data_IF_690691140676
#
_entry.id   IF_690691140676
#
_cell.length_a   1.000
_cell.length_b   1.000
_cell.length_c   1.000
_cell.angle_alpha   90.00
_cell.angle_beta   90.00
_cell.angle_gamma   90.00
#
_symmetry.space_group_name_H-M   'P 1'
#
loop_
_entity.id
_entity.type
_entity.pdbx_description
1 polymer ?
#
# COMPACT_ATOMS: atom_id res chain seq x y z
N UNK A 1 1.84 9.72 -9.54
CA UNK A 1 2.47 8.43 -9.42
C UNK A 1 3.52 8.22 -8.38
N UNK A 2 4.10 7.39 -7.29
CA UNK A 2 5.12 6.74 -6.69
C UNK A 2 6.33 6.00 -7.46
N UNK A 3 6.89 6.35 -7.04
CA UNK A 3 8.14 5.70 -7.26
C UNK A 3 9.23 5.18 -6.19
N UNK A 4 8.45 3.99 -5.30
CA UNK A 4 9.47 3.38 -4.23
C UNK A 4 11.01 2.49 -5.28
N UNK A 5 12.26 2.63 -4.48
CA UNK A 5 12.94 1.57 -4.84
C UNK A 5 14.06 1.51 -3.73
N UNK A 6 13.75 0.40 -2.44
CA UNK A 6 14.55 -0.45 -1.92
C UNK A 6 15.52 -1.20 -1.71
N UNK A 7 17.03 -0.63 -1.84
CA UNK A 7 17.86 -1.80 -1.23
C UNK A 7 17.45 -2.86 -0.19
N UNK A 8 17.99 -4.05 -0.33
CA UNK A 8 17.85 -4.81 0.90
C UNK A 8 18.93 -5.21 1.50
N UNK A 9 19.27 -5.63 2.87
CA UNK A 9 20.77 -6.56 3.35
C UNK A 9 21.44 -7.16 2.36
N UNK A 10 20.95 -8.10 1.65
CA UNK A 10 21.25 -9.19 1.09
C UNK A 10 21.91 -8.27 -0.60
N UNK A 11 21.44 -7.20 -1.30
CA UNK A 11 21.81 -6.97 -2.11
C UNK A 11 20.79 -7.03 -3.24
N UNK A 12 19.43 -7.06 -2.62
CA UNK A 12 18.14 -7.39 -3.82
C UNK A 12 17.36 -6.12 -3.57
N UNK A 13 16.68 -5.64 -4.55
CA UNK A 13 16.27 -4.39 -5.02
C UNK A 13 14.42 -4.58 -4.83
N UNK A 14 13.54 -3.98 -3.92
CA UNK A 14 12.60 -3.74 -4.20
C UNK A 14 12.02 -3.07 -4.30
N UNK A 15 10.91 -2.96 -5.55
CA UNK A 15 10.63 -1.68 -6.56
C UNK A 15 9.01 -1.72 -6.48
N UNK A 16 8.53 -0.77 -6.39
CA UNK A 16 7.02 -0.32 -6.01
C UNK A 16 6.74 0.97 -6.43
N UNK A 17 5.58 1.72 -6.46
CA UNK A 17 4.35 0.70 -6.46
C UNK A 17 3.63 1.70 -7.27
N UNK A 18 2.41 1.04 -8.59
CA UNK A 18 1.34 1.39 -8.92
C UNK A 18 0.14 0.57 -8.12
N UNK A 19 -0.93 1.98 -8.41
CA UNK A 19 -2.11 1.53 -7.60
C UNK A 19 -3.27 1.64 -8.57
N UNK A 20 -4.05 0.37 -8.31
CA UNK A 20 -5.54 0.13 -9.14
C UNK A 20 -6.69 0.50 -8.02
N UNK A 21 -7.21 1.06 -8.48
CA UNK A 21 -8.97 1.45 -7.99
C UNK A 21 -9.85 0.90 -8.07
N UNK A 22 -10.09 0.32 -9.17
CA UNK A 22 -11.34 -0.90 -9.78
C UNK A 22 -12.03 -1.65 -8.66
N UNK A 23 -13.26 -1.98 -8.67
CA UNK A 23 -13.60 -3.24 -8.05
C UNK A 23 -15.05 -4.14 -8.58
N UNK A 24 -14.79 -5.46 -8.91
CA UNK A 24 -13.72 -6.26 -8.01
C UNK A 24 -12.21 -6.40 -8.27
N UNK A 25 -11.38 -6.25 -7.52
CA UNK A 25 -9.69 -6.63 -7.78
C UNK A 25 -9.24 -7.53 -9.11
N UNK A 26 -8.69 -7.48 -9.77
CA UNK A 26 -8.57 -8.82 -10.32
C UNK A 26 -7.78 -9.65 -9.77
N UNK A 27 -8.18 -10.91 -10.30
CA UNK A 27 -7.06 -12.22 -9.66
C UNK A 27 -5.77 -12.09 -10.14
N UNK A 28 -6.04 -12.21 -11.45
CA UNK A 28 -4.70 -12.23 -12.29
C UNK A 28 -3.59 -10.83 -12.45
N UNK A 29 -2.70 -10.84 -11.95
CA UNK A 29 -1.39 -10.37 -12.17
C UNK A 29 -1.31 -9.65 -13.39
N UNK A 30 -1.41 -8.62 -13.83
CA UNK A 30 -1.30 -7.87 -15.24
C UNK A 30 0.17 -7.69 -15.48
N UNK A 31 1.16 -7.66 -16.50
CA UNK A 31 2.25 -7.28 -16.34
C UNK A 31 2.66 -6.02 -16.67
N UNK A 32 2.01 -5.36 -17.18
CA UNK A 32 2.48 -3.65 -17.63
C UNK A 32 2.74 -3.08 -16.38
N UNK A 33 2.32 -3.15 -14.96
CA UNK A 33 2.40 -2.47 -14.21
C UNK A 33 3.94 -2.54 -13.75
N UNK A 34 4.73 -4.16 -13.82
CA UNK A 34 6.04 -4.61 -13.69
C UNK A 34 6.65 -3.92 -14.57
N UNK A 35 6.20 -4.20 -15.71
CA UNK A 35 7.06 -3.32 -16.71
C UNK A 35 7.67 -2.11 -16.99
N UNK A 36 6.08 -1.33 -16.73
CA UNK A 36 6.09 -0.07 -15.92
C UNK A 36 7.34 0.42 -14.98
N UNK A 37 7.22 -0.45 -14.02
CA UNK A 37 8.26 -0.11 -12.57
C UNK A 37 9.98 -0.04 -12.99
N UNK A 38 9.97 -1.94 -13.75
CA UNK A 38 11.22 -1.48 -14.44
C UNK A 38 11.98 -0.62 -14.76
N UNK A 39 11.23 -0.38 -16.10
CA UNK A 39 12.03 0.80 -16.85
C UNK A 39 12.13 2.31 -16.42
N UNK A 40 11.16 2.66 -15.47
CA UNK A 40 11.12 3.98 -14.63
C UNK A 40 12.52 4.11 -13.29
N UNK A 41 12.55 2.46 -12.52
CA UNK A 41 14.01 2.57 -12.47
C UNK A 41 14.93 1.99 -13.11
N UNK A 42 15.40 1.79 -14.01
CA UNK A 42 16.31 1.56 -15.29
C UNK A 42 16.72 2.90 -15.80
N UNK A 43 16.03 3.94 -16.34
CA UNK A 43 15.98 5.00 -16.49
C UNK A 43 16.34 5.58 -15.27
N UNK A 44 15.87 6.01 -14.11
CA UNK A 44 16.71 6.38 -12.75
C UNK A 44 18.22 5.93 -12.67
N UNK A 45 18.39 4.57 -12.73
CA UNK A 45 19.89 3.87 -12.15
C UNK A 45 20.68 4.15 -13.22
N UNK A 46 20.08 4.41 -14.70
CA UNK A 46 20.76 4.40 -15.96
C UNK A 46 21.72 2.92 -16.24
N UNK A 47 21.13 2.04 -16.38
CA UNK A 47 21.59 0.79 -15.98
C UNK A 47 20.16 -0.18 -16.42
N UNK A 48 20.34 -1.59 -16.80
CA UNK A 48 19.26 -2.72 -16.83
C UNK A 48 19.30 -2.78 -15.25
N UNK A 49 18.02 -3.50 -14.85
CA UNK A 49 17.93 -4.22 -14.24
C UNK A 49 18.59 -5.73 -13.73
N UNK A 50 18.87 -6.24 -12.72
CA UNK A 50 19.22 -7.68 -12.96
C UNK A 50 17.56 -8.37 -13.38
N UNK A 51 17.65 -10.11 -13.28
CA UNK A 51 16.52 -10.81 -12.87
C UNK A 51 15.55 -10.51 -12.17
N UNK A 52 14.52 -10.40 -12.79
CA UNK A 52 12.86 -10.45 -11.65
C UNK A 52 13.18 -11.18 -10.96
N UNK A 53 13.18 -11.88 -9.46
CA UNK A 53 12.82 -12.62 -8.78
C UNK A 53 10.97 -12.94 -8.38
N UNK A 54 10.58 -12.13 -8.52
CA UNK A 54 9.52 -12.19 -7.59
C UNK A 54 8.41 -10.57 -8.09
N UNK A 55 7.51 -11.31 -8.47
CA UNK A 55 6.28 -10.14 -8.09
C UNK A 55 5.21 -10.39 -7.26
N UNK A 56 4.64 -9.47 -7.07
CA UNK A 56 3.22 -9.54 -6.06
C UNK A 56 2.45 -8.22 -6.49
N UNK A 57 1.25 -8.44 -6.04
CA UNK A 57 0.18 -7.25 -5.60
C UNK A 57 -0.28 -7.14 -4.15
N UNK A 58 -0.22 -6.44 -3.31
CA UNK A 58 -1.39 -6.55 -2.10
C UNK A 58 -2.83 -5.82 -2.54
N UNK A 59 -3.62 -6.35 -1.74
CA UNK A 59 -5.28 -5.78 -1.95
C UNK A 59 -6.03 -5.20 -0.61
N UNK A 60 -5.87 -3.93 -0.43
CA UNK A 60 -6.30 -3.26 1.07
C UNK A 60 -7.50 -2.17 0.66
N UNK A 61 -8.21 -1.81 1.90
CA UNK A 61 -9.12 -0.69 1.97
C UNK A 61 -8.91 0.29 2.03
N UNK A 62 -9.19 1.05 1.37
CA UNK A 62 -9.28 2.70 1.47
C UNK A 62 -10.63 2.94 1.46
N UNK A 63 -10.92 4.28 2.40
CA UNK A 63 -11.95 5.21 2.17
C UNK A 63 -12.26 5.96 1.06
N UNK A 64 -13.38 5.80 0.53
CA UNK A 64 -13.51 6.35 -1.04
C UNK A 64 -13.72 7.51 -0.84
N UNK A 65 -14.20 8.30 -0.02
CA UNK A 65 -13.88 9.65 0.64
C UNK A 65 -12.60 10.66 0.55
N UNK A 66 -12.10 10.93 -0.17
CA UNK A 66 -10.37 11.34 -0.33
C UNK A 66 -10.20 12.56 1.25
N UNK A 67 -11.27 12.89 2.23
CA UNK A 67 -10.92 13.46 3.04
C UNK A 67 -11.02 13.17 4.09
N UNK A 68 -11.45 11.21 3.79
CA UNK A 68 -11.30 10.35 4.93
C UNK A 68 -10.06 9.75 5.13
N UNK A 69 -9.16 10.21 6.05
CA UNK A 69 -8.34 9.13 6.51
C UNK A 69 -8.59 7.38 6.96
N UNK A 70 -9.85 7.11 7.26
CA UNK A 70 -9.26 6.00 8.17
C UNK A 70 -11.23 6.35 8.41
N UNK A 71 -12.46 5.03 8.20
CA UNK A 71 -13.00 4.65 8.65
C UNK A 71 -13.31 3.81 10.49
N UNK A 72 -13.93 4.50 11.02
CA UNK A 72 -14.08 3.67 12.74
C UNK A 72 -15.57 3.80 12.78
N UNK A 73 -15.45 2.70 13.00
CA UNK A 73 -17.79 2.75 13.46
C UNK A 73 -17.21 1.27 14.71
N UNK A 74 -18.65 1.93 15.32
CA UNK A 74 -19.01 0.96 16.59
C UNK A 74 -19.71 0.10 15.69
N UNK A 75 -19.23 -1.24 16.17
CA UNK A 75 -20.17 -2.73 14.91
C UNK A 75 -20.96 -3.17 16.29
N UNK A 76 -20.88 -2.92 17.61
CA UNK A 76 -21.69 -3.88 18.70
C UNK A 76 -20.58 -3.03 20.15
N UNK A 77 -21.76 -3.36 20.84
CA UNK A 77 -21.20 -2.73 22.29
C UNK A 77 -19.85 -3.07 22.60
N UNK A 78 -19.06 -2.24 22.46
CA UNK A 78 -17.55 -2.18 23.29
C UNK A 78 -16.91 -3.07 21.73
N UNK A 79 -17.44 -2.97 20.90
CA UNK A 79 -16.82 -3.53 19.37
C UNK A 79 -16.45 -2.60 18.18
N UNK A 80 -15.29 -1.89 17.86
CA UNK A 80 -14.68 -1.12 17.36
C UNK A 80 -14.41 -1.67 16.00
N UNK A 81 -14.69 -1.20 14.60
CA UNK A 81 -14.03 -1.62 13.54
C UNK A 81 -13.41 -0.36 12.90
N UNK A 82 -11.63 -0.32 12.56
CA UNK A 82 -11.33 0.33 12.24
C UNK A 82 -10.48 0.03 10.84
N UNK A 83 -10.98 0.39 9.85
CA UNK A 83 -9.85 0.29 8.21
C UNK A 83 -9.84 1.70 7.35
N UNK A 84 -9.58 1.56 6.23
CA UNK A 84 -9.95 1.68 5.25
C UNK A 84 -8.39 3.04 5.20
N UNK A 85 -7.34 2.46 5.79
CA UNK A 85 -6.11 4.08 5.93
C UNK A 85 -5.59 3.76 4.36
N UNK A 86 -5.77 2.65 3.58
CA UNK A 86 -5.34 2.74 2.02
C UNK A 86 -3.74 2.41 2.50
N UNK A 87 -2.85 2.76 1.32
CA UNK A 87 -1.33 2.78 1.16
C UNK A 87 -0.73 2.92 2.98
N UNK A 88 -0.78 4.06 3.32
CA UNK A 88 -0.03 4.57 4.58
C UNK A 88 -0.14 3.41 5.82
N UNK A 89 -1.68 2.74 5.85
CA UNK A 89 -1.77 1.91 7.17
C UNK A 89 -0.35 1.62 8.12
N UNK A 90 0.63 1.32 7.53
CA UNK A 90 1.81 0.95 8.23
C UNK A 90 2.96 2.64 8.95
N UNK A 91 2.51 3.57 8.19
CA UNK A 91 3.24 4.49 8.54
C UNK A 91 2.01 5.00 9.83
N UNK A 92 0.83 5.35 9.64
CA UNK A 92 -0.30 5.88 10.16
C UNK A 92 -0.91 4.81 10.98
N UNK A 93 -0.51 3.76 11.14
CA UNK A 93 -0.82 2.98 12.02
C UNK A 93 -1.10 2.82 13.61
N UNK A 94 0.25 3.26 14.58
CA UNK A 94 0.10 4.01 16.05
C UNK A 94 -0.55 5.15 15.93
N UNK A 95 -0.87 5.97 15.07
CA UNK A 95 -1.35 7.34 15.20
C UNK A 95 -3.11 6.84 15.13
N UNK A 96 -3.06 5.92 14.50
CA UNK A 96 -4.24 5.55 13.92
C UNK A 96 -5.15 4.98 15.29
N UNK A 97 -4.10 4.32 15.79
CA UNK A 97 -4.61 3.58 17.16
C UNK A 97 -5.28 4.51 18.00
N UNK A 98 -3.47 5.41 18.91
CA UNK A 98 -3.24 6.27 19.73
C UNK A 98 -5.40 6.94 19.66
N UNK A 99 -5.56 7.71 18.46
CA UNK A 99 -6.45 8.31 18.49
C UNK A 99 -7.36 7.89 18.46
N UNK A 100 -7.64 6.77 18.29
CA UNK A 100 -9.36 5.48 18.16
C UNK A 100 -8.97 5.52 19.95
N UNK A 101 -8.31 5.16 20.63
CA UNK A 101 -8.42 5.11 22.41
C UNK A 101 -8.94 5.85 22.64
N UNK A 102 -8.33 7.30 21.98
CA UNK A 102 -8.35 8.66 23.24
C UNK A 102 -10.31 8.93 22.53
N UNK A 103 -11.07 8.72 21.26
CA UNK A 103 -11.76 8.68 21.36
C UNK A 103 -12.97 7.76 21.85
N UNK A 104 -12.82 6.07 22.47
CA UNK A 104 -13.40 5.67 23.21
C UNK A 104 -13.07 5.45 24.32
N UNK A 105 -12.06 6.56 24.62
CA UNK A 105 -12.11 6.46 26.04
C UNK A 105 -11.43 5.25 26.85
N UNK A 106 -10.44 4.91 26.13
CA UNK A 106 -9.54 3.19 26.31
C UNK A 106 -8.25 4.02 27.37
#
# INVERSE_FOLDING_TARGET
>A
MQLLCVQRLHGGLTIGDTHEYDEPFAFDVDDAPYDYLAARVEEFLGRPLPTVRRRWAGVYSQCVDPGQLVMRTQADDGVWVITGPGGRGMTLGPAIAEQTADLIEL
#
